data_IF_474760156933
#
_entry.id   IF_474760156933
#
_cell.length_a   1.000
_cell.length_b   1.000
_cell.length_c   1.000
_cell.angle_alpha   90.00
_cell.angle_beta   90.00
_cell.angle_gamma   90.00
#
_symmetry.space_group_name_H-M   'P 1'
#
loop_
_entity.id
_entity.type
_entity.pdbx_description
1 polymer ?
#
# COMPACT_ATOMS: atom_id res chain seq x y z
N UNK A 1 17.65 4.15 -1.13
CA UNK A 1 17.48 4.13 -2.51
C UNK A 1 16.23 4.65 -3.77
N UNK A 2 15.99 5.25 -3.80
CA UNK A 2 14.72 5.37 -4.72
C UNK A 2 14.83 5.23 -5.80
N UNK A 3 14.37 3.86 -6.89
CA UNK A 3 14.72 3.37 -7.89
C UNK A 3 13.34 4.33 -8.99
N UNK A 4 13.86 5.11 -9.84
CA UNK A 4 13.21 6.21 -10.62
C UNK A 4 12.65 5.32 -11.50
N UNK A 5 11.33 4.89 -11.36
CA UNK A 5 9.91 4.30 -12.64
C UNK A 5 10.15 5.69 -13.50
N UNK A 6 10.62 5.76 -14.69
CA UNK A 6 10.57 6.35 -15.81
C UNK A 6 9.27 6.07 -16.38
N UNK A 7 8.09 6.55 -15.93
CA UNK A 7 6.98 6.65 -16.67
C UNK A 7 6.71 7.29 -18.40
N UNK A 8 5.79 6.91 -19.00
CA UNK A 8 5.82 7.45 -20.10
C UNK A 8 6.03 8.98 -20.88
N UNK A 9 5.79 9.63 -19.71
CA UNK A 9 5.82 11.48 -19.87
C UNK A 9 7.44 11.30 -18.94
N UNK A 10 8.10 10.61 -19.13
CA UNK A 10 9.65 11.05 -18.95
C UNK A 10 10.08 11.04 -17.84
N UNK A 11 8.95 11.62 -16.59
CA UNK A 11 9.03 12.35 -15.54
C UNK A 11 9.55 11.04 -14.34
N UNK A 12 11.10 10.96 -13.70
CA UNK A 12 10.83 9.81 -12.28
C UNK A 12 9.88 10.15 -10.86
N UNK A 13 9.37 8.98 -10.93
CA UNK A 13 8.52 9.19 -9.78
C UNK A 13 8.72 8.44 -9.21
N UNK A 14 9.65 9.67 -7.39
CA UNK A 14 10.05 9.11 -6.63
C UNK A 14 9.01 8.44 -5.40
N UNK A 15 8.69 7.16 -5.65
CA UNK A 15 7.93 6.44 -4.94
C UNK A 15 9.06 5.41 -3.98
N UNK A 16 8.69 5.28 -2.70
CA UNK A 16 9.83 4.87 -2.40
C UNK A 16 9.72 3.46 -2.44
N UNK A 17 10.95 2.58 -2.34
CA UNK A 17 11.60 1.41 -3.07
C UNK A 17 11.06 0.32 -1.26
N UNK A 18 9.91 0.44 -1.33
CA UNK A 18 9.69 -0.81 -0.49
C UNK A 18 9.38 -2.07 -1.03
N UNK A 19 10.14 -2.82 -0.43
CA UNK A 19 9.79 -4.42 -0.52
C UNK A 19 9.22 -5.18 0.14
N UNK A 20 7.65 -5.28 -0.33
CA UNK A 20 6.87 -6.04 0.55
C UNK A 20 7.44 -7.38 0.97
N UNK A 21 6.97 -7.74 2.53
CA UNK A 21 7.35 -9.08 2.43
C UNK A 21 6.39 -10.15 1.22
N UNK A 22 6.46 -11.59 1.48
CA UNK A 22 5.55 -12.61 1.26
C UNK A 22 4.35 -12.51 1.29
N UNK A 23 3.83 -12.20 2.64
CA UNK A 23 2.45 -12.39 2.71
C UNK A 23 2.02 -10.78 2.48
N UNK A 24 2.60 -9.94 3.07
CA UNK A 24 2.21 -8.41 2.35
C UNK A 24 1.89 -8.25 0.84
N UNK A 25 2.95 -8.87 0.19
CA UNK A 25 2.84 -9.18 -1.66
C UNK A 25 1.50 -9.75 -1.60
N UNK A 26 1.60 -11.11 -0.96
CA UNK A 26 0.25 -12.02 -1.74
C UNK A 26 -1.32 -11.29 -0.82
N UNK A 27 -1.50 -10.16 0.28
CA UNK A 27 -2.51 -9.52 0.68
C UNK A 27 -2.94 -8.54 -0.11
N UNK A 28 -1.68 -7.45 -0.70
CA UNK A 28 -1.53 -7.16 -1.77
C UNK A 28 -2.44 -7.48 -2.83
N UNK A 29 -1.56 -8.55 -3.79
CA UNK A 29 -2.69 -9.07 -4.91
C UNK A 29 -4.11 -9.41 -4.87
N UNK A 30 -4.38 -10.32 -3.46
CA UNK A 30 -5.47 -10.58 -3.05
C UNK A 30 -6.44 -9.44 -3.14
N UNK A 31 -6.57 -8.36 -2.54
CA UNK A 31 -7.18 -6.72 -2.11
C UNK A 31 -7.50 -6.54 -3.80
N UNK A 32 -6.39 -6.45 -4.81
CA UNK A 32 -6.35 -6.17 -6.10
C UNK A 32 -7.06 -7.07 -6.99
N UNK A 33 -7.01 -7.96 -7.11
CA UNK A 33 -8.39 -9.04 -7.31
C UNK A 33 -9.75 -9.02 -7.01
N UNK A 34 -9.59 -9.16 -5.47
CA UNK A 34 -11.10 -9.22 -5.58
C UNK A 34 -12.36 -7.65 -5.31
N UNK A 35 -11.42 -6.73 -4.85
CA UNK A 35 -11.82 -5.45 -4.92
C UNK A 35 -11.96 -4.64 -6.12
N UNK A 36 -10.87 -4.61 -6.92
CA UNK A 36 -10.65 -3.81 -7.59
C UNK A 36 -10.55 -4.83 -9.19
N UNK A 37 -10.69 -5.36 -9.01
CA UNK A 37 -11.18 -6.50 -10.23
C UNK A 37 -9.81 -6.58 -11.18
N UNK A 38 -8.96 -6.54 -10.56
CA UNK A 38 -7.44 -6.63 -11.25
C UNK A 38 -6.89 -7.68 -11.70
N UNK A 39 -7.61 -8.90 -12.76
CA UNK A 39 -7.28 -9.94 -12.88
C UNK A 39 -5.84 -11.00 -13.25
N UNK A 40 -5.45 -9.73 -14.38
CA UNK A 40 -4.24 -9.67 -14.49
C UNK A 40 -2.79 -9.54 -14.09
N UNK A 41 -2.70 -9.61 -12.59
CA UNK A 41 -1.38 -8.86 -12.22
C UNK A 41 -0.15 -10.22 -12.15
N UNK A 42 0.50 -9.77 -13.53
CA UNK A 42 1.65 -10.86 -13.42
C UNK A 42 2.76 -9.46 -12.55
N UNK A 43 4.15 -10.40 -11.95
CA UNK A 43 5.06 -9.94 -11.45
C UNK A 43 5.19 -8.46 -12.36
N UNK A 44 5.47 -7.62 -11.99
CA UNK A 44 5.74 -5.73 -12.64
C UNK A 44 4.26 -5.54 -13.37
N UNK A 45 3.20 -5.76 -13.27
CA UNK A 45 1.75 -5.74 -13.78
C UNK A 45 1.64 -4.30 -13.38
N UNK A 46 1.65 -3.51 -14.17
CA UNK A 46 0.63 -2.26 -14.41
C UNK A 46 -1.14 -2.38 -13.92
N UNK A 47 -1.32 -1.55 -12.69
CA UNK A 47 -2.87 -1.73 -12.33
C UNK A 47 -3.27 0.19 -12.85
N UNK A 48 -4.61 -0.23 -12.78
CA UNK A 48 -4.87 1.26 -12.79
C UNK A 48 -6.08 1.47 -11.43
N UNK A 49 -5.86 1.88 -10.62
CA UNK A 49 -6.59 2.31 -9.62
C UNK A 49 -7.27 3.75 -9.47
N UNK A 50 -8.12 4.33 -9.91
CA UNK A 50 -8.46 5.70 -9.31
C UNK A 50 -8.74 5.89 -7.99
N UNK A 51 -8.73 7.20 -7.81
CA UNK A 51 -8.64 8.06 -6.07
C UNK A 51 -10.04 7.63 -6.05
N UNK A 52 -10.97 7.76 -6.76
CA UNK A 52 -12.53 7.76 -6.60
C UNK A 52 -13.00 6.31 -6.00
N UNK A 53 -12.07 5.22 -6.74
CA UNK A 53 -12.57 3.49 -6.49
C UNK A 53 -11.59 3.27 -4.75
N UNK A 54 -10.64 4.27 -5.10
CA UNK A 54 -9.36 3.80 -4.27
C UNK A 54 -9.68 4.42 -2.15
N UNK A 55 -10.21 5.35 -2.48
CA UNK A 55 -10.15 6.17 -1.26
C UNK A 55 -11.39 5.69 0.08
N UNK A 56 -12.38 5.22 -0.94
CA UNK A 56 -13.77 4.52 -0.02
C UNK A 56 -13.73 3.11 0.03
N UNK A 57 -12.42 2.10 -0.76
CA UNK A 57 -12.01 1.16 -0.22
C UNK A 57 -10.83 1.24 1.10
N UNK A 58 -9.95 2.54 1.05
CA UNK A 58 -9.16 2.90 2.39
C UNK A 58 -9.89 3.39 3.69
N UNK A 59 -11.35 3.78 3.40
CA UNK A 59 -12.07 4.47 4.54
C UNK A 59 -12.39 2.94 5.73
N UNK A 60 -12.51 1.61 5.09
CA UNK A 60 -12.79 0.92 5.17
C UNK A 60 -11.68 0.28 6.69
N UNK A 61 -10.18 1.04 6.71
CA UNK A 61 -9.60 0.41 7.31
C UNK A 61 -9.85 0.61 8.92
N UNK A 62 -10.73 1.82 9.11
CA UNK A 62 -11.43 2.80 10.20
C UNK A 62 -10.35 3.79 10.87
N UNK A 63 -8.98 3.83 9.47
CA UNK A 63 -8.66 5.02 10.07
C UNK A 63 -9.10 6.41 9.60
N UNK A 64 -8.73 7.66 10.46
CA UNK A 64 -9.57 8.94 10.15
C UNK A 64 -8.77 9.45 8.43
N UNK A 65 -9.97 10.07 8.14
CA UNK A 65 -9.52 10.77 6.47
C UNK A 65 -8.11 11.67 6.63
N UNK A 66 -7.70 12.65 7.56
CA UNK A 66 -6.76 13.27 7.23
C UNK A 66 -5.43 12.27 7.62
N UNK A 67 -5.33 10.97 7.72
CA UNK A 67 -4.43 10.06 8.39
C UNK A 67 -4.38 9.40 6.53
N UNK A 68 -5.76 9.06 6.40
CA UNK A 68 -5.79 8.50 4.86
C UNK A 68 -5.58 9.07 3.53
N UNK A 69 -5.59 10.58 3.75
CA UNK A 69 -4.99 11.88 2.70
C UNK A 69 -3.48 11.73 2.94
N UNK A 70 -2.67 11.76 3.84
CA UNK A 70 -1.20 11.86 4.23
C UNK A 70 -0.98 10.23 3.53
N UNK A 71 -0.85 9.43 3.70
CA UNK A 71 -1.06 7.99 3.13
C UNK A 71 -1.11 8.08 1.41
N UNK A 72 -1.81 8.53 1.25
CA UNK A 72 -2.28 8.83 -0.11
C UNK A 72 -0.97 9.78 -0.88
N UNK A 73 -1.09 10.52 -0.29
CA UNK A 73 0.02 11.45 -0.60
C UNK A 73 1.28 11.35 -0.91
N UNK A 74 1.54 10.32 -0.22
CA UNK A 74 2.84 9.73 -0.14
C UNK A 74 3.42 8.69 -1.30
N UNK A 75 2.33 8.35 -1.76
CA UNK A 75 1.91 7.12 -3.14
C UNK A 75 1.67 7.80 -4.55
N UNK A 76 1.21 9.42 -4.23
CA UNK A 76 1.10 9.83 -5.53
C UNK A 76 1.40 11.57 -5.19
N UNK A 77 2.23 12.00 -4.96
CA UNK A 77 3.11 13.09 -4.61
C UNK A 77 2.20 14.06 -5.55
N UNK A 78 2.25 13.60 -6.91
CA UNK A 78 2.22 14.47 -7.68
C UNK A 78 0.99 14.75 -8.51
N UNK A 79 0.59 13.88 -7.63
CA UNK A 79 -1.42 13.95 -7.62
C UNK A 79 -2.27 13.92 -8.96
N UNK A 80 -1.67 12.83 -9.66
CA UNK A 80 -2.24 12.11 -10.77
C UNK A 80 -3.55 11.54 -10.37
N UNK A 81 -4.18 11.24 -9.20
CA UNK A 81 -5.29 10.99 -8.61
C UNK A 81 -5.89 9.24 -8.89
N UNK A 82 -4.68 8.32 -9.56
CA UNK A 82 -4.40 7.16 -9.76
C UNK A 82 -3.16 6.67 -9.81
N UNK A 83 -3.89 4.98 -9.08
CA UNK A 83 -2.50 4.33 -8.92
C UNK A 83 -2.27 3.36 -10.47
N UNK A 84 -1.11 3.63 -10.70
CA UNK A 84 -0.56 2.86 -12.06
C UNK A 84 0.31 1.71 -11.33
N UNK A 85 1.06 1.48 -10.29
CA UNK A 85 1.87 0.79 -10.31
C UNK A 85 1.38 -0.48 -8.68
N UNK A 86 1.65 -1.55 -8.50
CA UNK A 86 1.50 -2.49 -7.28
C UNK A 86 2.30 -1.95 -6.46
N UNK A 87 3.04 -1.47 -6.31
CA UNK A 87 4.05 -1.01 -5.45
C UNK A 87 3.39 -0.15 -4.41
N UNK A 88 3.01 1.13 -5.28
CA UNK A 88 1.92 2.10 -4.91
C UNK A 88 1.02 1.44 -3.54
N UNK A 89 -0.19 0.48 -4.23
CA UNK A 89 -0.75 0.22 -3.11
C UNK A 89 -0.04 -0.69 -2.04
N UNK A 90 0.98 -1.40 -2.19
CA UNK A 90 1.96 -2.43 -1.17
C UNK A 90 2.42 -1.02 -0.15
N UNK A 91 2.51 -0.52 -0.58
CA UNK A 91 3.03 0.97 0.20
C UNK A 91 1.69 1.51 0.76
N UNK A 92 0.58 1.72 0.31
CA UNK A 92 -0.60 2.40 1.01
C UNK A 92 -1.06 1.25 2.16
N UNK A 93 -0.91 -0.38 1.68
CA UNK A 93 -1.32 -0.76 2.54
C UNK A 93 -0.02 -1.55 3.85
N UNK A 94 0.67 -1.25 3.96
CA UNK A 94 2.07 -1.23 4.98
C UNK A 94 1.71 0.16 5.69
N UNK A 95 1.80 1.28 5.28
CA UNK A 95 1.32 2.26 5.85
C UNK A 95 -0.22 2.42 6.68
N UNK A 96 -1.02 1.87 6.08
CA UNK A 96 -2.41 1.53 6.84
C UNK A 96 -2.09 0.87 8.13
N UNK A 97 -1.44 -0.19 7.71
CA UNK A 97 -1.09 -1.34 8.83
C UNK A 97 -0.02 -0.72 10.13
N UNK A 98 0.82 0.05 9.85
CA UNK A 98 1.56 0.91 10.59
C UNK A 98 0.64 1.84 11.93
N UNK A 99 -0.08 2.25 11.11
CA UNK A 99 -0.71 3.42 12.01
C UNK A 99 -2.55 2.46 12.60
N UNK A 100 -2.73 1.77 11.85
CA UNK A 100 -3.26 1.05 12.94
C UNK A 100 -2.47 -0.03 14.14
N UNK A 101 -1.40 -0.19 13.96
CA UNK A 101 -0.49 -0.09 15.18
C UNK A 101 -0.28 1.11 16.38
N UNK A 102 -1.08 1.82 15.49
CA UNK A 102 -0.55 3.00 16.44
C UNK A 102 0.49 4.24 16.18
N UNK A 103 1.38 3.74 15.04
CA UNK A 103 2.12 4.77 14.68
C UNK A 103 1.59 6.19 13.88
N UNK A 104 2.42 7.05 14.86
CA UNK A 104 1.70 8.28 14.31
C UNK A 104 1.91 8.90 12.59
N UNK A 105 0.69 9.19 12.53
CA UNK A 105 0.50 9.50 10.73
C UNK A 105 0.03 11.33 10.83
N UNK A 106 1.76 12.05 11.09
CA UNK A 106 1.74 13.29 11.53
C UNK A 106 2.25 14.17 9.89
N UNK A 107 2.96 13.35 9.18
CA UNK A 107 2.85 14.21 8.03
C UNK A 107 3.85 12.70 7.02
N UNK A 108 4.07 13.10 5.68
CA UNK A 108 4.24 12.23 4.73
C UNK A 108 5.39 11.48 5.08
N UNK A 109 6.96 12.26 5.60
CA UNK A 109 8.08 12.41 6.71
C UNK A 109 8.23 11.69 7.05
N UNK A 110 7.53 11.51 8.28
CA UNK A 110 7.19 10.78 8.97
C UNK A 110 6.87 9.18 9.15
N UNK A 111 5.82 9.39 7.88
CA UNK A 111 5.36 7.57 7.76
C UNK A 111 6.53 7.01 6.85
N UNK A 112 7.44 7.34 6.15
CA UNK A 112 8.57 7.55 5.28
C UNK A 112 9.53 6.48 6.02
N UNK A 113 10.07 7.21 7.19
CA UNK A 113 10.99 7.03 8.65
C UNK A 113 10.61 5.70 8.94
N UNK A 114 9.46 5.72 9.09
CA UNK A 114 8.55 4.62 9.71
C UNK A 114 8.52 3.03 8.98
N UNK A 115 8.28 3.41 7.66
CA UNK A 115 8.75 2.23 6.85
C UNK A 115 10.07 1.75 6.57
N UNK A 116 10.98 2.84 6.69
CA UNK A 116 11.95 2.59 6.79
C UNK A 116 12.88 1.91 7.98
N UNK A 117 12.03 2.28 8.92
CA UNK A 117 12.13 1.78 10.52
C UNK A 117 12.04 0.30 11.13
N UNK A 118 10.73 0.01 10.55
CA UNK A 118 10.06 -1.22 10.52
C UNK A 118 10.38 -2.27 9.41
N UNK A 119 11.00 -1.95 8.33
CA UNK A 119 11.34 -2.74 7.29
C UNK A 119 11.92 -4.17 7.89
N UNK A 120 12.13 -4.67 9.08
CA UNK A 120 12.34 -5.90 9.44
C UNK A 120 11.95 -6.62 10.40
N UNK A 121 10.55 -5.36 10.88
CA UNK A 121 9.42 -5.51 11.87
C UNK A 121 8.15 -6.54 11.73
N UNK A 122 8.25 -7.52 12.63
CA UNK A 122 6.95 -7.74 12.42
C UNK A 122 5.75 -6.73 12.27
N UNK A 123 4.88 -6.47 11.76
CA UNK A 123 3.60 -5.70 11.59
C UNK A 123 2.90 -6.67 10.92
N UNK A 124 1.29 -6.65 11.74
CA UNK A 124 0.18 -7.62 11.10
C UNK A 124 -0.17 -6.97 9.95
N UNK A 125 -0.88 -7.57 9.07
CA UNK A 125 -1.54 -7.04 7.48
C UNK A 125 -2.49 -6.45 8.36
N UNK A 126 -2.77 -5.02 7.22
CA UNK A 126 -3.77 -4.28 7.30
C UNK A 126 -5.11 -5.03 7.30
N UNK A 127 -5.93 -4.52 8.16
CA UNK A 127 -7.50 -4.99 7.84
C UNK A 127 -8.34 -4.09 7.45
N UNK A 128 -9.42 -4.40 7.09
CA UNK A 128 -10.63 -3.48 6.46
C UNK A 128 -11.79 -4.81 6.49
N UNK A 129 -13.16 -3.71 7.51
CA UNK A 129 -14.06 -3.97 7.58
C UNK A 129 -14.90 -4.57 6.33
N UNK A 130 -15.20 -5.77 6.65
CA UNK A 130 -16.13 -6.68 5.66
C UNK A 130 -15.25 -7.02 5.18
N UNK A 131 -13.83 -6.97 4.93
CA UNK A 131 -12.51 -8.13 4.35
C UNK A 131 -11.80 -9.10 5.36
N UNK A 132 -11.76 -10.36 4.94
CA UNK A 132 -11.67 -11.81 6.01
C UNK A 132 -10.16 -11.98 5.26
N UNK A 133 -8.81 -12.07 5.85
CA UNK A 133 -7.72 -12.21 5.65
C UNK A 133 -7.75 -13.88 5.09
N UNK A 134 -7.34 -14.17 3.76
CA UNK A 134 -7.20 -15.21 3.80
C UNK A 134 -6.54 -16.74 4.62
N UNK A 135 -6.97 -17.49 4.93
CA UNK A 135 -5.95 -18.48 6.14
C UNK A 135 -4.54 -18.31 5.80
N UNK A 136 -4.29 -19.09 4.45
CA UNK A 136 -3.22 -19.34 3.50
C UNK A 136 -2.03 -18.07 3.84
N UNK A 137 -2.70 -17.00 3.81
CA UNK A 137 -1.97 -15.74 3.94
C UNK A 137 -1.37 -15.56 5.52
N UNK A 138 -3.01 -15.60 6.48
CA UNK A 138 -1.92 -15.67 8.10
C UNK A 138 -1.18 -16.56 8.12
N UNK A 139 -0.75 -17.94 7.58
CA UNK A 139 0.10 -18.51 7.69
C UNK A 139 0.83 -18.39 7.49
N UNK A 140 1.65 -17.84 5.98
CA UNK A 140 3.06 -17.12 5.57
C UNK A 140 3.28 -15.76 6.50
N UNK A 141 2.41 -15.07 7.33
CA UNK A 141 2.46 -14.34 8.32
C UNK A 141 3.57 -14.76 9.54
N UNK A 142 2.84 -16.07 9.65
CA UNK A 142 3.18 -16.57 11.23
C UNK A 142 4.86 -17.16 10.94
N UNK A 143 4.83 -17.25 9.85
CA UNK A 143 6.57 -18.50 9.50
C UNK A 143 7.20 -17.82 9.36
N UNK A 144 7.24 -15.97 9.73
CA UNK A 144 8.41 -14.93 9.17
C UNK A 144 8.71 -14.79 11.22
#
# INVERSE_FOLDING_TARGET
>A
RSIGVITSTGKIMNIPIYSPTNPEYQWCIYILQTCFNQKAIQSQASITIDGGNAVPFLTRSGLPMPALKIIWDIVDPEGYGTLHHVNQFSVILRLVALAQQGFPVTSGQQMMTSLTTTCNQFIPLATFQGLIIPAYILQLQQAQ
#
